data_IF_222261196491
#
_entry.id   IF_222261196491
#
_cell.length_a   1.000
_cell.length_b   1.000
_cell.length_c   1.000
_cell.angle_alpha   90.00
_cell.angle_beta   90.00
_cell.angle_gamma   90.00
#
_symmetry.space_group_name_H-M   'P 1'
#
loop_
_entity.id
_entity.type
_entity.pdbx_description
1 polymer ?
#
# COMPACT_ATOMS: atom_id res chain seq x y z
N UNK A 1 -20.77 15.32 -1.95
CA UNK A 1 -21.68 15.23 -0.56
C UNK A 1 -20.72 14.81 0.68
N UNK A 2 -20.29 15.90 1.15
CA UNK A 2 -19.23 15.79 2.28
C UNK A 2 -18.98 15.15 3.27
N UNK A 3 -20.74 15.09 3.43
CA UNK A 3 -20.96 14.21 4.79
C UNK A 3 -20.75 12.69 4.88
N UNK A 4 -20.57 12.16 3.65
CA UNK A 4 -20.57 10.73 3.38
C UNK A 4 -19.28 10.42 3.03
N UNK A 5 -18.38 11.23 3.40
CA UNK A 5 -17.28 10.93 3.31
C UNK A 5 -16.32 9.97 3.95
N UNK A 6 -16.66 9.94 5.28
CA UNK A 6 -15.77 8.72 5.86
C UNK A 6 -16.79 7.62 6.04
N UNK A 7 -17.81 7.37 6.55
CA UNK A 7 -18.28 6.18 6.58
C UNK A 7 -19.09 5.46 5.97
N UNK A 8 -19.50 6.26 4.71
CA UNK A 8 -20.39 5.84 3.81
C UNK A 8 -18.91 5.00 2.73
N UNK A 9 -18.11 5.82 2.59
CA UNK A 9 -16.81 5.43 1.78
C UNK A 9 -16.03 4.10 2.49
N UNK A 10 -16.38 3.81 3.26
CA UNK A 10 -15.48 2.63 4.29
C UNK A 10 -16.75 1.48 3.90
N UNK A 11 -17.86 1.80 3.89
CA UNK A 11 -18.82 1.10 4.17
C UNK A 11 -18.59 0.52 2.54
N UNK A 12 -18.51 0.96 1.63
CA UNK A 12 -18.52 0.75 0.23
C UNK A 12 -17.37 0.06 -0.09
N UNK A 13 -16.04 0.39 0.66
CA UNK A 13 -14.92 -0.43 0.40
C UNK A 13 -15.17 -2.07 1.33
N UNK A 14 -15.26 -1.97 2.55
CA UNK A 14 -15.47 -3.15 2.93
C UNK A 14 -16.55 -3.79 2.13
N UNK A 15 -17.94 -3.38 1.55
CA UNK A 15 -18.91 -4.23 1.41
C UNK A 15 -18.44 -4.96 -0.20
N UNK A 16 -17.58 -4.54 -0.60
CA UNK A 16 -16.68 -4.82 -1.94
C UNK A 16 -15.52 -5.52 -1.79
N UNK A 17 -15.54 -5.69 -1.16
CA UNK A 17 -14.15 -6.55 -0.80
C UNK A 17 -12.80 -5.84 -0.70
N UNK A 18 -12.50 -4.08 -0.91
CA UNK A 18 -11.70 -3.68 -1.30
C UNK A 18 -10.72 -3.51 0.18
N UNK A 19 -11.75 -2.93 1.25
CA UNK A 19 -10.87 -3.35 2.62
C UNK A 19 -11.21 -3.89 3.36
N UNK A 20 -10.71 -4.95 4.50
CA UNK A 20 -10.98 -5.63 5.89
C UNK A 20 -12.12 -4.99 6.33
N UNK A 21 -13.03 -5.76 7.05
CA UNK A 21 -14.13 -5.48 8.05
C UNK A 21 -13.87 -4.54 8.75
N UNK A 22 -12.11 -5.09 9.65
CA UNK A 22 -12.37 -4.06 10.43
C UNK A 22 -12.48 -2.20 10.71
N UNK A 23 -12.12 -2.30 9.44
CA UNK A 23 -12.28 -0.59 9.40
C UNK A 23 -13.73 0.00 9.09
N UNK A 24 -14.69 -0.83 9.31
CA UNK A 24 -15.90 -0.56 9.25
C UNK A 24 -16.73 -0.46 10.70
N UNK A 25 -15.86 -0.93 11.29
CA UNK A 25 -15.24 -0.43 12.55
C UNK A 25 -14.63 0.78 13.10
N UNK A 26 -14.19 1.44 12.55
CA UNK A 26 -12.92 2.97 12.90
C UNK A 26 -13.66 3.50 13.45
N UNK A 27 -13.21 4.67 14.76
CA UNK A 27 -13.82 5.93 14.95
C UNK A 27 -13.50 6.46 13.94
N UNK A 28 -14.40 8.13 13.95
CA UNK A 28 -14.28 9.42 13.62
C UNK A 28 -12.95 9.52 13.47
N UNK A 29 -11.95 9.80 14.82
CA UNK A 29 -10.59 9.69 15.31
C UNK A 29 -9.47 8.75 14.68
N UNK A 30 -10.19 7.33 14.21
CA UNK A 30 -9.31 7.10 13.80
C UNK A 30 -8.97 6.88 12.23
N UNK A 31 -10.74 7.28 11.69
CA UNK A 31 -10.74 7.60 10.04
C UNK A 31 -9.48 8.83 9.67
N UNK A 32 -9.75 9.65 10.50
CA UNK A 32 -9.14 11.41 10.42
C UNK A 32 -7.49 10.97 10.70
N UNK A 33 -6.87 10.12 11.03
CA UNK A 33 -5.64 9.61 11.50
C UNK A 33 -4.45 9.39 10.69
N UNK A 34 -3.43 10.65 10.45
CA UNK A 34 -3.04 9.86 9.81
C UNK A 34 -2.33 8.39 9.17
N UNK A 35 -2.21 8.53 7.77
CA UNK A 35 -2.33 6.72 7.11
C UNK A 35 -0.70 6.86 7.48
N UNK A 36 -0.14 5.73 7.65
CA UNK A 36 1.19 4.90 7.94
C UNK A 36 1.26 4.47 5.94
N UNK A 37 2.47 4.46 5.89
CA UNK A 37 3.19 3.67 4.74
C UNK A 37 2.49 2.56 3.85
N UNK A 38 2.62 1.20 5.43
CA UNK A 38 1.89 0.18 5.51
C UNK A 38 0.85 -0.15 5.51
N UNK A 39 0.31 1.12 5.69
CA UNK A 39 -1.64 0.76 5.95
C UNK A 39 -2.24 1.36 4.64
N UNK A 40 -1.36 2.14 3.91
CA UNK A 40 -1.93 2.86 2.71
C UNK A 40 -1.58 1.67 1.38
N UNK A 41 -0.75 0.86 1.68
CA UNK A 41 -0.14 -0.29 0.73
C UNK A 41 -1.24 -1.10 0.84
N UNK A 42 -1.54 -1.62 2.57
CA UNK A 42 -2.58 -2.29 2.80
C UNK A 42 -3.96 -1.78 1.92
N UNK A 43 -4.58 -1.27 2.53
CA UNK A 43 -6.11 -0.32 1.77
C UNK A 43 -5.74 -0.22 0.11
N UNK A 44 -4.81 0.12 -0.40
CA UNK A 44 -4.72 0.57 -1.84
C UNK A 44 -4.23 -0.96 -2.85
N UNK A 45 -3.93 -1.61 -2.16
CA UNK A 45 -3.36 -3.50 -2.99
C UNK A 45 -5.15 -4.28 -3.03
N UNK A 46 -5.96 -3.78 -2.03
CA UNK A 46 -7.34 -4.37 -2.44
C UNK A 46 -7.94 -3.78 -3.55
N UNK A 47 -7.54 -2.84 -4.47
CA UNK A 47 -8.24 -2.62 -5.29
C UNK A 47 -7.84 -3.29 -6.83
N UNK A 48 -7.00 -4.32 -6.88
CA UNK A 48 -7.50 -5.21 -7.39
C UNK A 48 -6.77 -6.52 -6.98
N UNK A 49 -7.16 -7.75 -7.77
CA UNK A 49 -6.87 -9.32 -7.29
C UNK A 49 -5.40 -9.01 -7.41
N UNK A 50 -4.61 -9.21 -8.22
CA UNK A 50 -3.65 -9.56 -8.38
C UNK A 50 -2.88 -8.39 -9.37
N UNK A 51 -1.48 -8.24 -8.75
CA UNK A 51 -0.35 -7.35 -9.76
C UNK A 51 0.93 -8.45 -10.33
N UNK A 52 1.15 -8.15 -11.59
CA UNK A 52 2.15 -8.36 -12.39
C UNK A 52 3.07 -8.31 -11.37
N UNK A 53 4.53 -9.33 -11.34
CA UNK A 53 5.70 -9.43 -10.89
C UNK A 53 6.56 -8.78 -11.82
N UNK A 54 7.35 -7.72 -12.19
CA UNK A 54 8.73 -7.78 -13.16
C UNK A 54 9.57 -7.32 -12.81
N UNK A 55 9.49 -7.24 -11.59
CA UNK A 55 11.05 -7.22 -10.32
C UNK A 55 11.31 -8.71 -9.65
N UNK A 56 12.86 -8.56 -9.68
CA UNK A 56 12.90 -9.82 -8.95
C UNK A 56 13.27 -9.38 -7.06
N UNK A 57 12.73 -9.74 -6.22
CA UNK A 57 12.36 -9.52 -4.80
C UNK A 57 12.19 -10.54 -4.39
N UNK A 58 14.00 -10.79 -3.51
CA UNK A 58 13.79 -12.13 -2.65
C UNK A 58 13.31 -11.55 -0.91
N UNK A 59 12.61 -13.14 -0.82
CA UNK A 59 11.93 -12.74 0.79
C UNK A 59 12.79 -12.26 1.80
N UNK A 60 12.24 -11.58 2.87
CA UNK A 60 13.31 -10.83 3.11
C UNK A 60 14.65 -9.61 2.75
N UNK A 61 14.39 -9.49 1.57
CA UNK A 61 15.19 -8.91 0.68
C UNK A 61 15.11 -7.27 1.41
N UNK A 62 13.72 -6.70 1.15
CA UNK A 62 13.52 -5.29 2.06
C UNK A 62 13.79 -5.06 3.13
N UNK A 63 15.13 -4.16 3.49
CA UNK A 63 16.11 -4.31 4.91
C UNK A 63 14.79 -3.79 6.22
N UNK A 64 13.71 -3.20 6.10
CA UNK A 64 13.05 -3.14 7.20
C UNK A 64 11.48 -4.02 7.45
N UNK A 65 11.16 -4.74 6.45
CA UNK A 65 10.03 -5.54 5.87
C UNK A 65 10.30 -6.93 6.09
N UNK A 66 10.31 -7.70 6.93
CA UNK A 66 10.50 -8.80 6.89
C UNK A 66 9.01 -9.84 6.40
N UNK A 67 9.15 -11.01 5.38
CA UNK A 67 7.88 -11.47 5.25
C UNK A 67 6.91 -12.20 6.06
N UNK A 68 7.52 -11.99 7.62
CA UNK A 68 6.12 -12.24 8.78
C UNK A 68 5.37 -10.86 9.24
N UNK A 69 6.16 -9.60 8.17
CA UNK A 69 5.62 -8.58 9.36
C UNK A 69 3.95 -8.25 8.65
N UNK A 70 3.62 -7.61 9.34
CA UNK A 70 2.31 -6.78 8.94
C UNK A 70 2.36 -6.59 7.83
N UNK A 71 1.19 -6.62 7.16
CA UNK A 71 1.47 -6.04 5.84
C UNK A 71 2.13 -6.34 4.50
N UNK A 72 3.09 -7.42 4.97
CA UNK A 72 4.47 -7.59 4.58
C UNK A 72 4.28 -8.47 3.15
N UNK A 73 3.39 -9.20 3.10
CA UNK A 73 2.53 -9.82 1.58
C UNK A 73 2.09 -8.74 0.76
N UNK A 74 1.42 -7.42 1.04
CA UNK A 74 1.46 -6.72 -0.14
C UNK A 74 2.55 -5.55 -0.63
N UNK A 75 2.87 -5.94 0.49
CA UNK A 75 4.29 -5.03 0.60
C UNK A 75 5.28 -5.31 -0.72
N UNK A 76 5.63 -6.61 0.11
CA UNK A 76 6.06 -7.42 -1.29
C UNK A 76 5.85 -7.39 -2.65
N UNK A 77 4.59 -7.64 -2.59
CA UNK A 77 3.79 -7.52 -3.96
C UNK A 77 3.84 -6.18 -4.70
N UNK A 78 3.80 -5.26 -3.95
CA UNK A 78 4.16 -4.06 -5.36
C UNK A 78 5.39 -3.62 -5.03
N UNK A 79 6.39 -4.47 -4.22
CA UNK A 79 7.84 -3.96 -5.14
C UNK A 79 8.34 -5.15 -5.93
N UNK A 80 7.48 -6.09 -6.42
CA UNK A 80 7.45 -6.78 -7.26
C UNK A 80 6.93 -6.39 -8.58
N UNK A 81 6.18 -5.53 -8.22
CA UNK A 81 4.87 -5.39 -9.43
C UNK A 81 5.97 -3.85 -10.28
N UNK A 82 6.72 -3.16 -9.22
CA UNK A 82 7.48 -2.02 -9.57
C UNK A 82 6.36 -0.70 -9.06
N UNK A 83 5.70 -0.81 -8.43
CA UNK A 83 4.81 -0.33 -7.54
C UNK A 83 5.32 1.09 -6.17
N UNK A 84 6.72 0.22 -5.51
CA UNK A 84 7.20 0.55 -4.66
C UNK A 84 8.63 0.20 -5.11
N UNK A 85 9.26 1.46 -4.37
CA UNK A 85 10.86 0.55 -4.76
C UNK A 85 12.16 1.47 -3.46
N UNK A 86 11.10 1.75 -2.43
CA UNK A 86 11.87 2.09 -1.45
C UNK A 86 12.09 3.64 -1.59
N UNK A 87 12.93 4.15 -0.13
CA UNK A 87 13.32 5.41 0.34
C UNK A 87 14.52 5.57 0.03
N UNK A 88 15.88 4.37 -0.40
CA UNK A 88 17.02 4.49 -0.49
C UNK A 88 17.05 3.38 -1.44
N UNK A 89 18.42 3.42 -1.72
CA UNK A 89 19.60 2.55 -2.67
C UNK A 89 19.31 0.77 -1.92
N UNK A 90 18.94 0.82 -0.83
CA UNK A 90 18.61 -0.57 -0.29
C UNK A 90 17.08 -1.34 -0.32
N UNK A 91 16.18 -0.02 -0.61
CA UNK A 91 14.80 -0.27 -0.83
C UNK A 91 14.64 -0.12 0.26
N UNK A 92 14.87 0.62 1.52
CA UNK A 92 13.99 0.68 2.57
C UNK A 92 12.47 1.06 2.68
N UNK A 93 11.48 0.35 3.37
CA UNK A 93 10.39 1.39 3.41
C UNK A 93 9.68 1.84 4.25
N UNK A 94 10.17 2.43 5.42
CA UNK A 94 9.60 3.04 6.56
C UNK A 94 8.18 2.48 6.69
N UNK A 95 7.43 1.30 7.13
CA UNK A 95 6.21 1.01 6.42
C UNK A 95 5.08 1.64 8.27
N UNK A 96 6.05 2.15 9.21
CA UNK A 96 5.47 3.05 10.22
C UNK A 96 5.26 4.33 10.19
N UNK A 97 5.99 5.06 8.91
CA UNK A 97 5.82 6.37 8.32
C UNK A 97 4.82 6.99 7.92
N UNK A 98 3.87 7.91 8.65
CA UNK A 98 3.20 8.79 7.37
C UNK A 98 3.91 8.95 6.15
N UNK A 99 2.72 8.67 5.47
CA UNK A 99 2.85 8.78 3.73
C UNK A 99 2.76 10.05 3.60
N UNK A 100 3.42 10.55 2.70
CA UNK A 100 3.53 12.37 1.82
C UNK A 100 2.57 12.15 0.96
N UNK A 101 2.00 13.12 0.54
CA UNK A 101 1.01 13.42 -0.58
C UNK A 101 2.18 13.11 -1.80
N UNK A 102 3.19 13.62 -2.17
CA UNK A 102 3.87 13.10 -2.94
C UNK A 102 4.07 11.14 -3.17
N UNK A 103 4.74 10.92 -2.00
CA UNK A 103 4.64 9.26 -2.51
C UNK A 103 3.02 8.79 -2.83
N UNK A 104 2.06 9.18 -1.92
CA UNK A 104 0.78 8.67 -2.01
C UNK A 104 0.66 8.79 -3.49
N UNK A 105 0.66 9.78 -4.36
CA UNK A 105 -0.06 9.99 -5.99
C UNK A 105 1.74 9.40 -6.74
N UNK A 106 2.34 9.51 -6.41
CA UNK A 106 3.35 8.40 -7.29
C UNK A 106 3.04 6.76 -7.44
N UNK A 107 2.59 6.33 -5.56
CA UNK A 107 1.86 4.97 -5.59
C UNK A 107 0.93 5.12 -6.73
N UNK A 108 0.01 5.67 -6.88
CA UNK A 108 -1.25 5.41 -7.59
C UNK A 108 -1.13 5.13 -8.95
N UNK A 109 -0.21 6.62 -9.16
CA UNK A 109 -0.06 6.14 -10.40
C UNK A 109 0.50 5.29 -11.23
N UNK A 110 2.01 4.47 -10.53
CA UNK A 110 2.49 3.23 -10.81
C UNK A 110 1.26 2.22 -10.98
N UNK A 111 0.17 2.05 -10.01
CA UNK A 111 -0.90 1.09 -10.17
C UNK A 111 -1.91 0.96 -11.45
N UNK A 112 -2.24 2.55 -11.19
CA UNK A 112 -3.00 2.41 -12.44
C UNK A 112 -2.25 2.85 -14.14
N UNK A 113 -0.82 3.26 -13.95
CA UNK A 113 0.10 3.43 -15.71
C UNK A 113 1.09 2.53 -15.32
N UNK A 114 0.67 1.49 -15.75
CA UNK A 114 2.03 0.19 -16.11
C UNK A 114 2.91 0.70 -16.39
N UNK A 115 3.20 1.86 -17.53
CA UNK A 115 4.49 2.35 -18.11
C UNK A 115 4.72 2.97 -17.06
N UNK A 116 4.64 3.58 -16.08
CA UNK A 116 5.62 4.15 -14.76
C UNK A 116 6.22 3.50 -13.73
N UNK A 117 6.29 1.87 -13.52
CA UNK A 117 6.09 1.26 -12.96
C UNK A 117 7.52 1.21 -12.78
N UNK A 118 8.75 0.88 -11.89
CA UNK A 118 10.27 1.32 -11.93
C UNK A 118 10.98 -0.41 -11.92
N UNK A 119 12.01 -0.82 -12.42
CA UNK A 119 12.74 -1.63 -12.20
C UNK A 119 13.51 -1.87 -10.97
N UNK A 120 13.42 -2.78 -10.31
CA UNK A 120 14.09 -2.93 -9.61
C UNK A 120 14.71 -4.57 -8.95
N UNK A 121 15.67 -4.54 -8.36
CA UNK A 121 16.11 -6.21 -7.82
C UNK A 121 16.91 -5.72 -6.10
N UNK A 122 15.74 -7.02 -5.35
CA UNK A 122 16.53 -6.83 -4.32
C UNK A 122 16.76 -8.50 -3.96
N UNK A 123 18.02 -8.63 -3.64
CA UNK A 123 18.35 -10.09 -3.86
C UNK A 123 18.32 -10.53 -2.07
#
# INVERSE_FOLDING_TARGET
MAAQTGTTAINYAVTNGIIEKDYANYTKAQMNAPVTRGEFVHIFHGAEEAYKAINTVADNAIPDVKTTDKFAAEIYEFYRAGILMGSDEKGTFHSASTIKRSEAAAILLRMFETSTRKSITLK
#
